data_IF_189643173412
#
_entry.id   IF_189643173412
#
_cell.length_a   1.000
_cell.length_b   1.000
_cell.length_c   1.000
_cell.angle_alpha   90.00
_cell.angle_beta   90.00
_cell.angle_gamma   90.00
#
_symmetry.space_group_name_H-M   'P 1'
#
loop_
_entity.id
_entity.type
_entity.pdbx_description
1 polymer ?
#
# COMPACT_ATOMS: atom_id res chain seq x y z
N UNK A 1 -23.93 39.07 -15.25
CA UNK A 1 -23.29 38.82 -14.05
C UNK A 1 -22.83 36.39 -13.77
N UNK A 2 -21.54 36.52 -14.26
CA UNK A 2 -21.23 35.65 -14.21
C UNK A 2 -20.48 34.61 -13.17
N UNK A 3 -21.24 34.12 -11.94
CA UNK A 3 -20.62 33.11 -11.00
C UNK A 3 -19.75 32.71 -11.23
N UNK A 4 -18.09 32.51 -11.24
CA UNK A 4 -17.02 32.00 -11.20
C UNK A 4 -16.79 30.65 -10.17
N UNK A 5 -17.48 29.85 -10.12
CA UNK A 5 -17.38 28.61 -9.44
C UNK A 5 -16.03 28.22 -9.38
N UNK A 6 -15.94 28.53 -7.43
CA UNK A 6 -14.43 27.93 -7.05
C UNK A 6 -14.28 26.10 -6.72
N UNK A 7 -13.33 26.02 -7.91
CA UNK A 7 -12.76 24.99 -7.87
C UNK A 7 -11.76 24.52 -6.47
N UNK A 8 -12.47 23.31 -5.79
CA UNK A 8 -11.62 22.87 -4.53
C UNK A 8 -10.51 21.97 -5.07
N UNK A 9 -9.39 22.65 -5.11
CA UNK A 9 -8.69 21.66 -5.47
C UNK A 9 -8.00 20.50 -5.02
N UNK A 10 -8.05 19.18 -4.78
CA UNK A 10 -8.23 18.17 -3.86
C UNK A 10 -6.67 17.75 -4.03
N UNK A 11 -5.81 17.64 -3.33
CA UNK A 11 -4.42 16.64 -3.23
C UNK A 11 -4.94 15.43 -3.27
N UNK A 12 -4.28 14.82 -4.36
CA UNK A 12 -4.47 13.14 -4.14
C UNK A 12 -3.19 13.07 -2.95
N UNK A 13 -3.45 11.98 -2.34
CA UNK A 13 -2.49 11.35 -1.45
C UNK A 13 -2.59 10.07 -1.57
N UNK A 14 -1.36 9.39 -2.39
CA UNK A 14 -1.66 7.54 -2.39
C UNK A 14 -0.27 6.97 -1.95
N UNK A 15 -0.26 5.69 -1.42
CA UNK A 15 1.11 4.84 -1.18
C UNK A 15 1.06 4.35 -2.57
N UNK A 16 2.17 3.76 -2.49
CA UNK A 16 3.16 3.13 -3.71
C UNK A 16 4.09 1.90 -3.11
N UNK A 17 3.88 0.57 -3.19
CA UNK A 17 4.44 -0.25 -2.74
C UNK A 17 4.36 -1.25 -3.80
N UNK A 18 5.86 -2.35 -3.71
CA UNK A 18 5.82 -3.46 -5.07
C UNK A 18 6.66 -4.65 -4.04
N UNK A 19 7.06 -6.03 -4.71
CA UNK A 19 7.93 -7.00 -4.14
C UNK A 19 7.60 -7.59 -3.01
N UNK A 20 6.41 -8.08 -2.55
CA UNK A 20 5.99 -8.35 -1.49
C UNK A 20 6.03 -9.82 -1.03
N UNK A 21 6.32 -10.57 -2.56
CA UNK A 21 6.72 -12.04 -2.61
C UNK A 21 5.91 -12.82 -1.08
N UNK A 22 4.65 -12.54 -1.36
CA UNK A 22 3.78 -13.55 -0.36
C UNK A 22 3.70 -14.87 -0.74
N UNK A 23 3.68 -16.08 -0.12
CA UNK A 23 3.80 -16.88 -0.31
C UNK A 23 5.90 -17.50 -0.41
N UNK A 24 6.31 -16.52 -0.36
CA UNK A 24 7.98 -16.86 -0.11
C UNK A 24 8.55 -17.68 0.82
N UNK A 25 9.14 -18.44 0.86
CA UNK A 25 9.82 -19.49 1.79
C UNK A 25 11.27 -19.39 1.67
N UNK A 26 12.12 -18.57 1.87
CA UNK A 26 12.74 -18.23 1.62
C UNK A 26 13.71 -19.40 2.66
N UNK A 27 14.99 -19.58 2.10
CA UNK A 27 15.85 -21.47 2.79
C UNK A 27 14.64 -22.40 3.22
N UNK A 28 13.82 -22.82 2.79
CA UNK A 28 12.25 -22.76 3.30
C UNK A 28 11.73 -22.86 4.47
N UNK A 29 12.74 -21.93 5.59
CA UNK A 29 12.32 -21.69 7.09
C UNK A 29 11.03 -21.05 7.16
N UNK A 30 9.97 -21.57 8.11
CA UNK A 30 9.05 -20.76 8.64
C UNK A 30 8.58 -19.93 8.74
N UNK A 31 9.80 -19.33 9.40
CA UNK A 31 9.88 -17.79 10.02
C UNK A 31 10.03 -16.43 9.39
N UNK A 32 11.05 -17.29 8.21
CA UNK A 32 11.07 -16.52 6.89
C UNK A 32 9.69 -16.03 6.62
N UNK A 33 9.13 -17.26 5.90
CA UNK A 33 7.69 -17.01 5.23
C UNK A 33 6.78 -15.86 6.34
N UNK A 34 6.66 -15.86 7.47
CA UNK A 34 6.28 -15.25 8.59
C UNK A 34 6.96 -14.17 8.45
N UNK A 35 7.82 -13.70 8.37
CA UNK A 35 8.24 -12.11 8.25
C UNK A 35 7.95 -11.66 6.93
N UNK A 36 7.85 -12.24 5.61
CA UNK A 36 6.87 -11.32 4.71
C UNK A 36 5.96 -11.00 4.86
N UNK A 37 5.10 -11.82 5.71
CA UNK A 37 3.83 -12.22 6.32
C UNK A 37 3.42 -10.94 6.68
N UNK A 38 4.33 -10.14 7.75
CA UNK A 38 4.14 -9.20 8.63
C UNK A 38 4.53 -7.75 8.51
N UNK A 39 5.70 -7.91 7.27
CA UNK A 39 5.79 -7.02 6.68
C UNK A 39 4.69 -6.22 5.81
N UNK A 40 4.09 -7.22 5.11
CA UNK A 40 2.54 -6.91 3.87
C UNK A 40 1.88 -6.38 5.18
N UNK A 41 1.66 -7.02 6.38
CA UNK A 41 0.76 -6.51 7.22
C UNK A 41 0.61 -5.35 7.64
N UNK A 42 2.14 -4.82 8.25
CA UNK A 42 2.30 -3.60 8.51
C UNK A 42 1.85 -2.65 7.52
N UNK A 43 2.78 -2.89 6.04
CA UNK A 43 2.09 -1.91 4.92
C UNK A 43 0.73 -1.35 5.13
N UNK A 44 -0.22 -2.88 5.38
CA UNK A 44 -1.69 -2.63 5.26
C UNK A 44 -2.32 -2.11 7.09
N UNK A 45 -1.49 -1.95 7.64
CA UNK A 45 -1.84 -1.31 9.25
C UNK A 45 -1.47 0.11 8.88
N UNK A 46 -0.08 0.47 8.04
CA UNK A 46 -0.18 1.75 8.12
C UNK A 46 -1.24 2.33 6.90
N UNK A 47 -1.38 1.73 5.78
CA UNK A 47 -2.08 2.05 5.10
C UNK A 47 -4.02 2.79 5.62
N UNK A 48 -3.99 1.76 6.22
CA UNK A 48 -5.42 2.27 7.25
C UNK A 48 -5.47 2.97 7.81
N UNK A 49 -4.40 3.76 8.81
CA UNK A 49 -3.93 4.62 9.85
C UNK A 49 -3.85 6.28 8.76
N UNK A 50 -3.10 5.73 7.83
CA UNK A 50 -2.95 7.30 6.74
C UNK A 50 -4.17 7.52 6.22
N UNK A 51 -4.91 6.71 5.87
CA UNK A 51 -6.27 6.47 4.89
C UNK A 51 -5.84 7.37 3.77
N UNK A 52 -5.12 7.04 2.74
CA UNK A 52 -4.92 7.04 1.53
C UNK A 52 -6.11 6.91 0.49
N UNK A 53 -5.91 8.32 -0.31
CA UNK A 53 -6.84 7.82 -1.58
C UNK A 53 -7.03 6.60 -2.00
N UNK A 54 -5.60 5.62 -2.48
CA UNK A 54 -5.54 4.42 -2.91
C UNK A 54 -3.95 3.95 -2.39
N UNK A 55 -3.99 2.66 -2.63
CA UNK A 55 -2.68 1.72 -2.14
C UNK A 55 -2.10 1.37 -3.78
N UNK A 56 -1.39 1.65 -4.33
CA UNK A 56 -0.75 0.83 -5.69
C UNK A 56 0.31 -0.14 -5.07
N UNK A 57 0.22 -1.14 -5.62
CA UNK A 57 0.81 -2.59 -5.59
C UNK A 57 1.13 -2.61 -6.98
N UNK A 58 3.01 -2.21 -7.44
CA UNK A 58 3.17 -2.07 -8.75
C UNK A 58 3.51 -3.33 -9.15
N UNK A 59 3.67 -4.92 -8.53
CA UNK A 59 4.03 -6.10 -8.91
C UNK A 59 4.69 -7.18 -7.81
N UNK A 60 4.75 -7.83 -8.28
CA UNK A 60 5.62 -9.40 -7.35
C UNK A 60 4.60 -9.43 -6.10
N UNK A 61 3.39 -9.49 -5.71
CA UNK A 61 2.40 -9.29 -4.51
C UNK A 61 2.83 -11.02 -3.83
N UNK A 62 2.88 -11.93 -4.85
CA UNK A 62 3.39 -13.51 -4.70
C UNK A 62 4.24 -13.74 -4.99
#
# INVERSE_FOLDING_TARGET
MKQQGYVKMSNTKFIHAADCHLGYRQYNSKERYKDFNRSFKWLLDLTLKEQPDFLLIAGDLF
#
